data_IF_882548306204
#
_entry.id   IF_882548306204
#
_cell.length_a   1.000
_cell.length_b   1.000
_cell.length_c   1.000
_cell.angle_alpha   90.00
_cell.angle_beta   90.00
_cell.angle_gamma   90.00
#
_symmetry.space_group_name_H-M   'P 1'
#
loop_
_entity.id
_entity.type
_entity.pdbx_description
1 polymer ?
#
# COMPACT_ATOMS: atom_id res chain seq x y z
N UNK A 1 -14.33 17.86 7.86
CA UNK A 1 -13.64 16.74 7.18
C UNK A 1 -12.58 16.66 7.74
N UNK A 2 -12.00 15.50 7.96
CA UNK A 2 -10.50 15.06 8.27
C UNK A 2 -9.47 15.54 7.01
N UNK A 3 -8.66 15.57 7.52
CA UNK A 3 -7.62 15.96 7.04
C UNK A 3 -6.64 14.32 6.93
N UNK A 4 -6.76 13.60 8.12
CA UNK A 4 -5.87 12.09 8.39
C UNK A 4 -7.02 11.28 8.96
N UNK A 5 -7.10 9.86 8.26
CA UNK A 5 -7.58 9.15 8.61
C UNK A 5 -6.98 7.87 8.87
N UNK A 6 -7.06 6.67 9.67
CA UNK A 6 -6.04 5.70 10.13
C UNK A 6 -6.92 4.62 10.68
N UNK A 7 -7.25 3.49 10.60
CA UNK A 7 -8.18 2.77 11.10
C UNK A 7 -8.41 1.57 10.76
N UNK A 8 -8.23 0.83 12.23
CA UNK A 8 -7.85 -0.57 12.14
C UNK A 8 -9.15 -1.25 13.35
N UNK A 9 -8.41 -2.43 13.56
CA UNK A 9 -9.69 -3.13 14.70
C UNK A 9 -8.75 -2.71 16.08
N UNK A 10 -9.71 -1.98 16.71
CA UNK A 10 -8.84 -1.33 17.76
C UNK A 10 -8.34 -0.37 18.21
N UNK A 11 -7.72 0.84 17.22
CA UNK A 11 -7.16 1.54 17.01
C UNK A 11 -7.96 2.48 15.50
N UNK A 12 -8.41 3.65 15.89
CA UNK A 12 -8.45 4.74 15.04
C UNK A 12 -7.88 5.86 15.46
N UNK A 13 -7.28 6.12 14.28
CA UNK A 13 -6.31 7.73 14.55
C UNK A 13 -6.93 8.34 13.50
N UNK A 14 -8.16 9.57 14.00
CA UNK A 14 -8.38 10.75 12.94
C UNK A 14 -7.93 12.17 13.82
N UNK A 15 -7.71 13.12 12.86
CA UNK A 15 -7.08 14.01 12.07
C UNK A 15 -7.64 15.41 12.22
N UNK A 16 -7.60 16.39 12.62
CA UNK A 16 -8.31 17.97 11.61
C UNK A 16 -7.05 19.22 11.44
N UNK A 17 -6.59 19.51 10.40
CA UNK A 17 -6.14 20.87 10.10
C UNK A 17 -4.60 20.12 10.00
N UNK A 18 -3.78 21.15 9.80
CA UNK A 18 -1.92 20.90 9.90
C UNK A 18 -1.75 22.22 10.80
N UNK A 19 -1.04 22.07 11.34
CA UNK A 19 -0.79 22.74 12.03
C UNK A 19 0.89 23.12 11.62
N UNK A 20 1.55 22.20 11.48
CA UNK A 20 2.98 22.56 10.40
C UNK A 20 3.18 21.27 9.64
N UNK A 21 3.57 21.65 8.13
CA UNK A 21 4.31 20.66 7.05
C UNK A 21 5.51 20.73 7.14
N UNK A 22 5.98 19.51 6.29
CA UNK A 22 7.15 18.69 6.68
C UNK A 22 7.70 18.33 4.91
N UNK A 23 8.43 19.03 4.56
CA UNK A 23 8.81 18.61 3.32
C UNK A 23 10.26 17.73 3.27
N UNK A 24 10.49 17.16 4.39
CA UNK A 24 11.81 16.42 4.16
C UNK A 24 11.21 15.67 5.58
N UNK A 25 11.64 14.07 5.84
CA UNK A 25 11.53 13.55 6.68
C UNK A 25 12.68 14.03 7.75
N UNK A 26 13.51 14.12 7.96
CA UNK A 26 14.78 14.51 8.52
C UNK A 26 13.92 15.53 9.45
N UNK A 27 13.15 16.59 8.82
CA UNK A 27 12.52 17.78 9.71
C UNK A 27 11.17 17.37 10.68
N UNK A 28 10.41 16.34 9.88
CA UNK A 28 9.83 15.36 10.64
C UNK A 28 10.34 15.10 11.42
N UNK A 29 11.18 14.07 11.63
CA UNK A 29 11.52 13.22 13.05
C UNK A 29 12.16 14.02 13.44
N UNK A 30 13.27 15.55 13.42
CA UNK A 30 13.36 16.27 14.68
C UNK A 30 12.13 16.70 15.38
N UNK A 31 11.11 17.34 14.39
CA UNK A 31 10.27 17.50 15.54
C UNK A 31 9.21 16.54 16.31
N UNK A 32 9.56 14.94 16.03
CA UNK A 32 9.19 14.17 16.87
C UNK A 32 9.66 13.72 18.32
N UNK A 33 11.00 14.69 18.16
CA UNK A 33 11.96 14.66 19.60
C UNK A 33 11.55 15.08 21.20
N UNK A 34 10.03 15.88 20.81
CA UNK A 34 9.49 16.42 21.84
C UNK A 34 8.65 15.47 22.41
N UNK A 35 8.65 14.24 22.77
CA UNK A 35 7.62 13.30 23.52
C UNK A 35 6.28 13.29 23.10
N UNK A 36 6.12 14.62 22.53
CA UNK A 36 4.49 15.03 22.87
C UNK A 36 4.18 14.60 21.42
N UNK A 37 4.91 14.90 20.24
CA UNK A 37 4.36 15.57 19.14
C UNK A 37 3.78 14.01 18.19
N UNK A 38 2.79 14.22 17.26
CA UNK A 38 2.35 13.58 16.52
C UNK A 38 2.59 14.09 15.07
N UNK A 39 3.30 12.72 14.17
CA UNK A 39 3.19 13.18 12.63
C UNK A 39 2.28 12.47 12.12
N UNK A 40 1.54 12.90 10.79
CA UNK A 40 1.02 12.08 10.25
C UNK A 40 0.93 12.24 8.69
N UNK A 41 0.32 11.04 7.72
CA UNK A 41 0.75 11.71 6.27
C UNK A 41 1.38 10.27 5.42
N UNK A 42 1.84 10.77 3.80
CA UNK A 42 2.30 9.86 3.07
C UNK A 42 3.67 10.16 2.75
N UNK A 43 4.19 8.75 2.43
CA UNK A 43 5.74 9.11 1.33
C UNK A 43 5.27 8.65 0.27
N UNK A 44 5.74 9.25 -0.53
CA UNK A 44 5.89 9.41 -2.13
C UNK A 44 6.25 7.86 -2.38
N UNK A 45 6.32 7.40 -3.91
CA UNK A 45 6.96 6.08 -4.45
C UNK A 45 8.41 6.10 -4.67
N UNK A 46 8.64 6.99 -5.20
CA UNK A 46 10.14 7.93 -5.27
C UNK A 46 10.58 8.44 -4.29
N UNK A 47 11.39 8.39 -3.51
CA UNK A 47 12.45 8.61 -2.59
C UNK A 47 13.24 10.17 -2.33
N UNK A 48 12.78 10.66 -3.94
CA UNK A 48 13.47 12.10 -4.39
C UNK A 48 12.14 12.94 -4.28
N UNK A 49 11.24 12.51 -4.39
CA UNK A 49 9.93 13.63 -4.12
C UNK A 49 9.24 13.90 -2.97
N UNK A 50 8.90 15.05 -3.05
CA UNK A 50 8.70 15.58 -1.19
C UNK A 50 7.63 14.52 -0.97
N UNK A 51 7.45 14.19 0.77
CA UNK A 51 6.54 13.30 1.19
C UNK A 51 5.41 14.79 1.59
N UNK A 52 4.12 14.06 2.10
CA UNK A 52 2.86 14.81 2.54
C UNK A 52 2.91 14.20 4.07
N UNK A 53 4.01 15.16 4.42
CA UNK A 53 3.72 15.31 6.13
C UNK A 53 3.44 16.41 6.77
N UNK A 54 3.06 15.95 7.77
CA UNK A 54 2.15 17.26 8.59
C UNK A 54 1.99 16.79 10.36
N UNK A 55 2.09 17.94 11.17
CA UNK A 55 1.56 17.32 12.62
C UNK A 55 0.49 18.14 12.41
N UNK A 56 -0.75 17.41 13.03
CA UNK A 56 -2.01 18.16 13.06
C UNK A 56 -2.77 19.10 14.06
N UNK A 57 -3.30 19.67 13.77
CA UNK A 57 -4.17 20.83 14.92
C UNK A 57 -4.82 20.04 16.10
N UNK A 58 -5.16 18.98 15.29
CA UNK A 58 -6.17 18.44 16.18
C UNK A 58 -5.78 16.67 16.22
N UNK A 59 -6.20 15.91 17.11
CA UNK A 59 -6.34 14.70 16.85
C UNK A 59 -6.80 14.04 17.89
N UNK A 60 -7.52 12.43 17.67
CA UNK A 60 -7.95 11.31 18.79
C UNK A 60 -7.68 10.41 18.27
N UNK A 61 -6.62 9.61 18.85
CA UNK A 61 -6.83 8.18 18.99
C UNK A 61 -8.08 7.60 19.86
N UNK A 62 -8.89 6.62 19.15
CA UNK A 62 -10.05 5.83 19.97
C UNK A 62 -9.65 4.34 19.37
N UNK A 63 -10.24 3.30 20.16
CA UNK A 63 -10.44 2.16 20.26
C UNK A 63 -11.72 1.71 19.20
N UNK A 64 -12.48 2.39 18.91
CA UNK A 64 -13.82 2.34 18.41
C UNK A 64 -13.46 2.93 17.01
N UNK A 65 -14.10 1.89 16.17
CA UNK A 65 -14.04 2.25 14.15
C UNK A 65 -14.22 3.70 14.01
N UNK A 66 -13.46 4.48 13.17
CA UNK A 66 -13.96 5.47 12.49
C UNK A 66 -15.64 5.22 11.63
N UNK A 67 -16.62 6.34 12.18
CA UNK A 67 -17.75 6.79 11.97
C UNK A 67 -17.81 7.30 10.71
N UNK A 68 -18.13 6.76 9.83
CA UNK A 68 -17.59 7.63 8.33
C UNK A 68 -19.39 8.47 7.76
N UNK A 69 -18.83 9.35 7.62
CA UNK A 69 -20.54 9.89 6.98
C UNK A 69 -21.03 8.81 5.47
N UNK A 70 -21.87 8.51 5.83
CA UNK A 70 -22.37 7.70 4.17
C UNK A 70 -22.82 8.58 3.72
N UNK A 71 -22.54 8.65 2.69
CA UNK A 71 -23.64 10.42 1.59
C UNK A 71 -24.35 9.47 1.28
N UNK A 72 -25.54 10.13 1.06
CA UNK A 72 -26.57 9.80 -0.17
C UNK A 72 -25.90 9.61 -1.35
N UNK A 73 -26.30 8.83 -2.59
CA UNK A 73 -25.22 8.35 -3.25
C UNK A 73 -24.48 9.23 -4.05
N UNK A 74 -23.13 8.44 -4.23
CA UNK A 74 -22.73 9.42 -4.87
C UNK A 74 -22.71 9.98 -6.26
N UNK A 75 -21.99 10.67 -7.25
CA UNK A 75 -22.63 11.53 -8.40
C UNK A 75 -22.69 10.09 -9.35
N UNK A 76 -23.08 10.34 -10.19
CA UNK A 76 -23.21 9.42 -11.25
C UNK A 76 -21.65 9.13 -11.90
N UNK A 77 -21.06 8.20 -12.45
CA UNK A 77 -20.20 8.21 -13.18
C UNK A 77 -20.01 8.72 -15.00
N UNK A 78 -19.57 9.19 -15.22
CA UNK A 78 -19.50 9.84 -16.78
C UNK A 78 -18.87 9.03 -17.55
N UNK A 79 -17.45 9.01 -17.16
CA UNK A 79 -16.68 8.09 -18.31
C UNK A 79 -15.66 7.26 -17.37
N UNK A 80 -14.74 6.39 -18.32
CA UNK A 80 -13.85 6.07 -17.54
C UNK A 80 -12.31 5.95 -18.07
N UNK A 81 -11.40 6.27 -17.78
CA UNK A 81 -9.89 6.12 -18.50
C UNK A 81 -8.86 4.78 -18.28
N UNK A 82 -8.70 4.14 -18.92
CA UNK A 82 -7.40 3.01 -18.88
C UNK A 82 -6.11 3.79 -18.65
N UNK A 83 -5.43 4.18 -17.50
CA UNK A 83 -4.17 4.38 -17.54
C UNK A 83 -3.09 3.65 -17.52
N UNK A 84 -2.39 2.91 -18.72
CA UNK A 84 -2.12 3.18 -19.85
C UNK A 84 -3.19 2.05 -20.66
N UNK A 85 -3.78 2.46 -21.58
CA UNK A 85 -4.78 1.50 -22.80
C UNK A 85 -4.62 -0.02 -22.22
N UNK A 86 -5.52 -0.55 -21.59
CA UNK A 86 -4.93 -2.33 -21.64
C UNK A 86 -4.44 -3.08 -22.21
N UNK A 87 -3.94 -2.88 -24.04
CA UNK A 87 -3.17 -3.19 -24.70
C UNK A 87 -1.60 -3.07 -24.60
N UNK A 88 -1.86 -1.61 -24.42
CA UNK A 88 -0.06 -1.15 -24.30
C UNK A 88 0.27 -1.61 -23.00
N UNK A 89 -0.54 -1.76 -21.41
CA UNK A 89 -0.02 -2.04 -20.51
C UNK A 89 0.18 -4.20 -20.49
N UNK A 90 -0.59 -4.88 -21.15
CA UNK A 90 0.10 -6.29 -21.47
C UNK A 90 1.39 -6.08 -22.34
N UNK A 91 1.16 -5.67 -23.21
CA UNK A 91 2.54 -5.44 -24.23
C UNK A 91 3.86 -4.95 -23.05
N UNK A 92 3.60 -4.25 -21.94
CA UNK A 92 4.59 -3.50 -21.11
C UNK A 92 4.65 -5.15 -20.06
N UNK A 93 3.74 -5.79 -19.77
CA UNK A 93 4.02 -6.79 -19.00
C UNK A 93 4.30 -8.25 -20.27
N UNK A 94 4.26 -8.44 -20.96
CA UNK A 94 5.55 -9.40 -22.33
C UNK A 94 6.94 -8.37 -22.50
N UNK A 95 6.93 -7.65 -22.16
CA UNK A 95 8.87 -6.83 -22.38
C UNK A 95 8.97 -7.38 -21.39
N UNK A 96 8.35 -7.10 -20.02
CA UNK A 96 9.24 -7.07 -19.08
C UNK A 96 9.53 -8.55 -18.50
N UNK A 97 8.20 -9.37 -19.33
CA UNK A 97 8.83 -10.66 -18.82
C UNK A 97 10.01 -11.36 -19.07
N UNK A 98 10.20 -10.57 -21.10
CA UNK A 98 11.34 -10.91 -21.94
C UNK A 98 12.65 -10.53 -21.49
N UNK A 99 12.27 -9.09 -20.60
CA UNK A 99 13.90 -8.72 -19.67
C UNK A 99 14.26 -9.01 -18.56
N UNK A 100 13.19 -10.20 -17.69
CA UNK A 100 13.40 -11.00 -16.68
C UNK A 100 14.11 -12.53 -17.15
N UNK A 101 13.66 -12.64 -18.67
CA UNK A 101 13.75 -14.32 -18.99
C UNK A 101 15.66 -13.77 -19.52
N UNK A 102 16.04 -12.49 -20.05
CA UNK A 102 17.26 -12.14 -20.63
C UNK A 102 18.35 -11.91 -19.52
N UNK A 103 17.59 -11.99 -18.23
CA UNK A 103 18.16 -11.70 -17.04
C UNK A 103 19.05 -10.38 -16.76
N UNK A 104 18.04 -9.70 -16.87
CA UNK A 104 18.32 -8.25 -16.68
C UNK A 104 17.98 -7.91 -14.89
N UNK A 105 16.73 -8.71 -14.72
CA UNK A 105 16.37 -7.96 -13.32
C UNK A 105 15.51 -9.86 -12.88
N UNK A 106 15.41 -9.58 -11.88
CA UNK A 106 14.86 -10.87 -11.09
C UNK A 106 12.74 -10.41 -11.35
N UNK A 107 12.79 -9.62 -10.77
CA UNK A 107 11.18 -8.98 -10.63
C UNK A 107 11.04 -7.51 -10.70
N UNK A 108 10.19 -7.19 -11.37
CA UNK A 108 9.39 -5.79 -11.55
C UNK A 108 7.86 -5.90 -11.43
N UNK A 109 7.48 -4.94 -10.62
CA UNK A 109 5.92 -4.49 -10.30
C UNK A 109 5.31 -3.76 -11.39
N UNK A 110 4.80 -3.99 -12.52
CA UNK A 110 4.03 -3.07 -13.38
C UNK A 110 2.58 -2.45 -12.23
N UNK A 111 2.62 -1.44 -13.01
CA UNK A 111 1.15 -0.87 -12.32
C UNK A 111 0.72 -0.09 -13.48
N UNK A 112 -0.84 0.03 -13.62
CA UNK A 112 -1.96 0.91 -13.94
C UNK A 112 -2.71 1.28 -13.56
N UNK A 113 -3.85 2.44 -13.74
CA UNK A 113 -4.81 2.90 -13.29
C UNK A 113 -5.68 3.04 -14.13
N UNK A 114 -6.61 3.09 -13.36
CA UNK A 114 -8.31 3.69 -13.61
C UNK A 114 -8.70 4.96 -13.36
N UNK A 115 -9.37 5.79 -14.24
CA UNK A 115 -9.68 7.34 -13.90
C UNK A 115 -11.15 7.41 -14.15
N UNK A 116 -12.01 7.54 -13.04
CA UNK A 116 -13.48 7.36 -12.92
C UNK A 116 -13.71 9.25 -12.93
N UNK A 117 -14.83 9.68 -14.19
CA UNK A 117 -14.93 11.01 -14.37
C UNK A 117 -16.11 10.81 -13.41
N UNK A 118 -16.95 12.17 -12.46
CA UNK A 118 -17.99 11.84 -12.08
C UNK A 118 -18.46 12.98 -12.67
N UNK A 119 -19.43 12.95 -12.32
CA UNK A 119 -21.29 14.18 -12.74
C UNK A 119 -20.95 15.63 -12.06
N UNK A 120 -19.98 15.50 -10.64
CA UNK A 120 -20.08 16.11 -9.92
C UNK A 120 -19.29 15.72 -8.83
N UNK A 121 -18.90 16.51 -7.59
CA UNK A 121 -17.44 16.33 -6.64
C UNK A 121 -18.15 14.99 -5.84
N UNK A 122 -17.11 14.72 -5.65
CA UNK A 122 -16.86 13.17 -4.74
C UNK A 122 -16.34 13.15 -2.95
N UNK A 123 -17.08 13.17 -2.63
CA UNK A 123 -16.86 12.94 -1.15
C UNK A 123 -15.50 12.00 -0.92
N UNK A 124 -14.26 12.31 -0.20
CA UNK A 124 -13.48 11.01 0.06
C UNK A 124 -13.74 10.14 1.13
N UNK A 125 -14.34 10.82 2.03
CA UNK A 125 -15.23 9.92 3.15
C UNK A 125 -15.70 8.93 2.67
N UNK A 126 -16.68 8.96 1.85
CA UNK A 126 -17.71 8.12 1.23
C UNK A 126 -17.38 7.17 0.39
N UNK A 127 -16.14 7.85 -0.58
CA UNK A 127 -15.60 6.30 -1.06
C UNK A 127 -14.51 5.79 -0.20
N UNK A 128 -13.89 6.34 1.35
CA UNK A 128 -13.28 5.26 1.56
C UNK A 128 -14.28 4.16 2.37
N UNK A 129 -15.25 4.90 2.85
CA UNK A 129 -15.99 3.90 3.48
C UNK A 129 -16.66 3.00 2.85
N UNK A 130 -17.17 3.56 1.17
CA UNK A 130 -17.74 2.31 0.00
C UNK A 130 -16.64 1.19 -0.17
N UNK A 131 -15.33 2.09 -0.37
CA UNK A 131 -14.13 0.90 -0.62
C UNK A 131 -13.87 -0.06 0.39
N UNK A 132 -13.55 0.43 1.77
CA UNK A 132 -13.39 -0.29 3.26
C UNK A 132 -14.59 -1.75 3.31
N UNK A 133 -15.88 -1.28 3.28
CA UNK A 133 -16.75 -2.10 3.09
C UNK A 133 -16.57 -3.23 1.81
N UNK A 134 -16.47 -2.93 0.89
CA UNK A 134 -16.13 -3.86 -0.25
C UNK A 134 -15.15 -4.43 -0.50
N UNK A 135 -13.89 -4.02 0.39
CA UNK A 135 -12.27 -4.92 0.21
C UNK A 135 -12.50 -5.76 1.49
N UNK A 136 -13.62 -5.55 2.52
CA UNK A 136 -14.37 -6.44 3.50
C UNK A 136 -12.97 -6.82 4.67
N UNK A 137 -12.20 -5.42 4.80
CA UNK A 137 -11.23 -5.00 5.63
C UNK A 137 -11.63 -4.01 6.65
N UNK A 138 -10.92 -4.58 7.87
CA UNK A 138 -10.88 -3.48 9.10
C UNK A 138 -10.30 -2.63 8.94
N UNK A 139 -9.41 -2.00 8.00
CA UNK A 139 -8.21 -1.42 7.68
C UNK A 139 -9.12 0.08 6.52
N UNK A 140 -8.75 0.67 6.89
CA UNK A 140 -8.56 2.34 5.81
C UNK A 140 -8.05 3.35 6.19
N UNK A 141 -7.33 3.93 5.62
CA UNK A 141 -6.69 5.66 5.63
C UNK A 141 -7.21 6.83 4.70
N UNK A 142 -7.38 7.70 4.84
CA UNK A 142 -7.39 9.01 4.34
C UNK A 142 -6.01 9.92 4.76
N UNK A 143 -5.97 10.76 3.30
CA UNK A 143 -4.42 11.59 3.68
C UNK A 143 -4.90 12.77 2.72
N UNK A 144 -5.15 13.97 3.15
CA UNK A 144 -5.10 15.21 2.41
C UNK A 144 -3.90 14.98 2.33
N UNK A 145 -4.30 15.61 0.90
CA UNK A 145 -2.58 15.83 0.06
C UNK A 145 -2.66 17.57 0.03
N UNK A 146 -1.85 17.97 -1.19
CA UNK A 146 -2.22 19.60 -1.26
C UNK A 146 -3.28 19.93 -2.41
N UNK A 147 -3.97 21.07 -2.34
CA UNK A 147 -4.76 21.53 -3.52
C UNK A 147 -6.00 20.46 -3.03
N UNK A 148 -6.44 20.09 -2.01
CA UNK A 148 -7.62 19.72 -1.76
C UNK A 148 -7.87 18.02 -2.43
N UNK A 149 -7.17 17.17 -2.91
CA UNK A 149 -6.58 16.28 -2.54
C UNK A 149 -6.55 14.93 -1.84
N UNK A 150 -7.46 13.89 -2.20
CA UNK A 150 -7.48 13.02 -1.00
C UNK A 150 -6.62 11.50 -1.58
N UNK A 151 -5.84 11.06 -0.85
CA UNK A 151 -4.88 9.86 -0.90
C UNK A 151 -5.60 9.01 -0.04
N UNK A 152 -6.31 7.75 -0.88
CA UNK A 152 -7.49 7.10 0.02
C UNK A 152 -7.06 5.26 -0.13
N UNK A 153 -7.14 4.71 0.86
CA UNK A 153 -7.26 3.12 0.73
C UNK A 153 -7.49 2.12 1.78
N UNK A 154 -8.17 0.81 1.63
CA UNK A 154 -7.86 0.04 2.67
C UNK A 154 -6.69 -0.67 2.07
N UNK A 155 -5.45 -0.68 2.36
CA UNK A 155 -4.13 -1.44 2.54
C UNK A 155 -4.04 -2.60 3.43
N UNK A 156 -3.99 -3.68 3.05
CA UNK A 156 -3.64 -4.58 3.73
C UNK A 156 -2.43 -5.21 4.57
N UNK A 157 -0.97 -4.36 4.19
CA UNK A 157 0.20 -4.59 3.89
C UNK A 157 0.50 -3.75 4.74
N UNK A 158 1.01 -4.21 6.29
CA UNK A 158 1.79 -3.59 7.04
C UNK A 158 3.36 -3.55 6.97
N UNK A 159 3.90 -2.29 6.66
CA UNK A 159 5.22 -1.91 5.72
C UNK A 159 5.80 -2.35 7.47
N UNK A 160 5.77 -1.55 8.63
CA UNK A 160 6.01 -1.26 9.36
C UNK A 160 5.09 -0.75 10.77
N UNK A 161 5.54 -1.73 11.88
CA UNK A 161 4.49 -1.09 13.07
C UNK A 161 5.81 -1.24 14.31
N UNK A 162 5.80 -0.35 14.87
CA UNK A 162 6.76 0.28 16.16
C UNK A 162 6.10 0.39 17.60
N UNK A 163 6.70 -0.36 18.20
CA UNK A 163 6.12 0.07 20.07
C UNK A 163 7.23 -0.13 20.96
N UNK A 164 7.98 0.92 21.30
CA UNK A 164 9.31 0.75 21.93
C UNK A 164 9.93 0.32 21.15
N UNK A 165 11.06 -0.83 21.70
CA UNK A 165 11.70 -1.30 21.04
C UNK A 165 11.31 -2.81 19.96
N UNK A 166 10.21 -3.32 20.17
CA UNK A 166 9.15 -4.48 19.35
C UNK A 166 9.03 -3.80 17.87
N UNK A 167 9.19 -4.58 17.09
CA UNK A 167 8.98 -3.77 15.52
C UNK A 167 7.83 -5.41 14.87
N UNK A 168 7.60 -4.52 13.61
CA UNK A 168 6.69 -5.96 13.18
C UNK A 168 6.14 -5.34 11.91
N UNK A 169 6.27 -6.69 10.97
CA UNK A 169 5.81 -6.53 9.53
C UNK A 169 4.85 -7.38 9.19
N UNK A 170 4.33 -6.82 7.58
CA UNK A 170 3.84 -7.92 6.88
C UNK A 170 3.47 -8.01 5.78
N UNK A 171 4.77 -8.30 5.38
CA UNK A 171 4.99 -8.01 3.91
C UNK A 171 3.47 -9.25 2.78
N UNK A 172 3.30 -9.02 1.97
CA UNK A 172 2.25 -9.84 0.99
C UNK A 172 2.60 -9.86 -0.20
N UNK A 173 3.15 -10.53 -1.09
CA UNK A 173 3.44 -11.16 -2.26
C UNK A 173 2.95 -12.47 -2.59
N UNK A 174 2.41 -12.53 -4.03
CA UNK A 174 1.54 -13.64 -4.19
C UNK A 174 0.07 -13.72 -4.33
N UNK A 175 -0.53 -13.76 -5.28
CA UNK A 175 -1.91 -13.44 -5.15
C UNK A 175 -2.63 -14.50 -6.57
N UNK A 176 -4.23 -14.97 -5.40
CA UNK A 176 -5.12 -15.69 -6.70
C UNK A 176 -6.39 -14.98 -6.26
N UNK A 177 -7.36 -15.39 -7.24
CA UNK A 177 -8.79 -15.22 -7.11
C UNK A 177 -9.45 -16.11 -6.20
N UNK A 178 -10.42 -15.00 -5.22
CA UNK A 178 -11.45 -16.25 -4.72
C UNK A 178 -12.38 -16.63 -5.46
N UNK A 179 -13.14 -17.83 -5.09
CA UNK A 179 -14.43 -18.35 -5.61
C UNK A 179 -15.22 -18.51 -4.75
N UNK A 180 -16.37 -17.97 -5.09
CA UNK A 180 -17.88 -18.34 -4.27
C UNK A 180 -17.95 -19.90 -4.07
N UNK A 181 -17.74 -20.72 -4.54
CA UNK A 181 -17.77 -22.26 -4.23
C UNK A 181 -16.28 -22.29 -3.66
N UNK A 182 -17.14 -22.70 -1.83
CA UNK A 182 -16.18 -23.10 -0.98
C UNK A 182 -15.32 -24.29 -1.27
N UNK A 183 -14.92 -24.94 -1.96
CA UNK A 183 -14.21 -25.99 -1.98
C UNK A 183 -12.99 -25.76 -2.95
N UNK A 184 -13.95 -25.22 -4.20
CA UNK A 184 -12.63 -24.76 -5.27
C UNK A 184 -12.27 -23.16 -4.40
N UNK A 185 -12.55 -22.34 -3.32
CA UNK A 185 -11.90 -21.73 -2.91
C UNK A 185 -10.78 -22.00 -2.01
N UNK A 186 -11.02 -23.42 -1.72
CA UNK A 186 -9.70 -23.64 -0.33
C UNK A 186 -9.00 -24.44 -1.14
N UNK A 187 -9.27 -25.34 -2.35
CA UNK A 187 -8.48 -25.41 -3.12
C UNK A 187 -7.19 -24.45 -4.08
N UNK A 188 -7.89 -23.03 -4.31
CA UNK A 188 -7.09 -21.78 -4.71
C UNK A 188 -6.13 -21.76 -3.53
N UNK A 189 -6.40 -21.42 -2.85
CA UNK A 189 -5.55 -21.26 -1.17
C UNK A 189 -4.51 -22.12 -1.05
N UNK A 190 -4.38 -23.38 -1.46
CA UNK A 190 -4.14 -24.82 -1.42
C UNK A 190 -2.91 -24.24 -2.47
N UNK A 191 -3.35 -24.45 -3.55
CA UNK A 191 -2.60 -24.22 -4.74
C UNK A 191 -1.70 -22.64 -4.55
N UNK A 192 -2.31 -21.89 -4.08
CA UNK A 192 -0.74 -20.70 -3.88
C UNK A 192 -0.18 -20.97 -3.22
N UNK A 193 -0.33 -21.78 -2.37
CA UNK A 193 0.52 -21.91 -1.02
C UNK A 193 1.48 -22.90 -1.63
N UNK A 194 1.02 -23.42 -2.53
CA UNK A 194 1.92 -24.83 -3.08
C UNK A 194 2.77 -24.29 -4.49
N UNK A 195 2.10 -23.33 -4.94
CA UNK A 195 3.08 -22.20 -6.18
C UNK A 195 4.88 -21.92 -6.12
N UNK A 196 5.65 -22.42 -6.59
CA UNK A 196 7.06 -22.24 -6.60
C UNK A 196 7.00 -20.62 -7.21
N UNK A 197 5.87 -20.38 -8.28
CA UNK A 197 6.19 -19.36 -8.15
C UNK A 197 5.98 -18.25 -7.57
N UNK A 198 5.03 -18.14 -6.74
CA UNK A 198 4.59 -17.28 -5.82
C UNK A 198 5.09 -17.13 -4.71
N UNK A 199 6.17 -18.30 -4.49
CA UNK A 199 6.64 -18.62 -3.33
C UNK A 199 8.26 -17.81 -3.43
N UNK A 200 8.44 -18.08 -4.73
CA UNK A 200 9.57 -17.28 -5.48
C UNK A 200 9.72 -15.99 -5.44
N UNK A 201 8.52 -15.69 -5.66
CA UNK A 201 8.31 -13.85 -6.05
C UNK A 201 8.14 -13.47 -4.50
N UNK A 202 7.64 -14.00 -3.18
CA UNK A 202 7.21 -13.67 -2.01
C UNK A 202 8.73 -13.52 -1.42
N UNK A 203 9.82 -14.65 -2.10
CA UNK A 203 11.06 -15.04 -1.49
C UNK A 203 11.75 -13.45 -1.40
N UNK A 204 11.87 -12.99 -2.46
CA UNK A 204 12.52 -11.69 -2.72
C UNK A 204 11.94 -10.46 -1.90
N UNK A 205 10.44 -10.18 -1.21
CA UNK A 205 10.26 -9.19 -0.24
C UNK A 205 11.19 -9.79 0.72
N UNK A 206 10.66 -10.79 1.31
CA UNK A 206 11.36 -11.24 2.84
C UNK A 206 12.98 -11.52 3.18
N UNK A 207 13.60 -11.33 2.03
CA UNK A 207 14.91 -11.20 1.67
C UNK A 207 15.05 -10.11 1.72
N UNK A 208 14.58 -8.94 1.01
CA UNK A 208 15.02 -7.65 1.17
C UNK A 208 15.10 -7.20 2.80
N UNK A 209 13.74 -7.32 3.03
CA UNK A 209 13.45 -6.76 4.69
C UNK A 209 14.17 -7.46 5.60
N UNK A 210 14.83 -8.92 5.54
CA UNK A 210 15.58 -9.28 6.56
C UNK A 210 17.05 -8.34 6.15
N UNK A 211 17.87 -7.95 4.92
CA UNK A 211 18.58 -7.52 5.07
C UNK A 211 18.36 -6.03 5.52
N UNK A 212 17.77 -5.66 5.47
CA UNK A 212 17.51 -3.91 6.37
C UNK A 212 17.14 -3.82 7.43
N UNK A 213 16.70 -4.99 8.05
CA UNK A 213 16.32 -5.20 9.42
C UNK A 213 17.37 -5.98 10.57
N UNK A 214 17.92 -7.09 10.14
CA UNK A 214 18.59 -8.05 10.83
C UNK A 214 20.07 -7.02 11.54
N UNK A 215 20.90 -6.17 10.35
CA UNK A 215 21.34 -5.26 11.56
C UNK A 215 21.44 -4.14 12.18
N UNK A 216 19.46 -4.10 12.48
CA UNK A 216 18.94 -3.06 13.57
C UNK A 216 18.49 -4.28 14.56
N UNK A 217 18.18 -5.52 14.34
CA UNK A 217 17.49 -5.94 15.69
C UNK A 217 18.76 -6.82 16.28
N UNK A 218 18.31 -6.64 17.52
CA UNK A 218 18.93 -8.23 18.56
C UNK A 218 18.16 -9.54 18.43
N UNK A 219 17.02 -9.48 17.84
CA UNK A 219 16.12 -10.60 17.53
C UNK A 219 15.86 -10.18 16.08
N UNK A 220 15.59 -10.77 15.10
CA UNK A 220 14.54 -10.69 14.08
C UNK A 220 14.16 -12.06 13.73
N UNK A 221 12.49 -12.35 13.79
CA UNK A 221 11.79 -13.88 13.74
C UNK A 221 11.17 -13.62 11.91
N UNK A 222 11.86 -14.02 11.12
CA UNK A 222 11.28 -14.41 9.40
C UNK A 222 10.83 -15.78 9.80
N UNK A 223 9.46 -16.40 9.47
CA UNK A 223 9.05 -17.45 9.11
C UNK A 223 9.39 -17.96 7.77
N UNK A 224 9.95 -19.31 7.31
CA UNK A 224 10.12 -19.45 5.65
C UNK A 224 9.39 -20.11 5.01
N UNK A 225 7.99 -19.90 5.73
CA UNK A 225 6.97 -21.10 5.24
C UNK A 225 5.97 -19.39 5.11
N UNK A 226 5.16 -18.73 4.13
CA UNK A 226 4.10 -17.42 4.25
C UNK A 226 2.77 -18.54 4.45
N UNK A 227 2.24 -17.67 5.31
CA UNK A 227 0.65 -17.74 5.32
C UNK A 227 -0.10 -17.61 4.15
N UNK A 228 -0.60 -18.39 4.41
CA UNK A 228 -1.87 -17.93 3.42
C UNK A 228 -3.35 -17.25 3.81
N UNK A 229 -3.15 -15.56 3.29
CA UNK A 229 -4.35 -15.10 3.88
C UNK A 229 -5.44 -14.25 3.18
N UNK A 230 -6.46 -14.18 3.39
CA UNK A 230 -7.49 -13.35 2.54
C UNK A 230 -7.73 -12.04 2.33
N UNK A 231 -8.95 -11.36 1.71
CA UNK A 231 -9.58 -10.13 1.97
C UNK A 231 -10.94 -10.87 1.29
N UNK A 232 -11.53 -9.99 0.62
CA UNK A 232 -13.16 -10.39 0.38
C UNK A 232 -12.88 -11.05 -1.09
N UNK A 233 -11.90 -10.59 -1.69
CA UNK A 233 -11.37 -10.99 -2.88
C UNK A 233 -10.37 -11.82 -3.32
N UNK A 234 -9.60 -11.93 -2.69
CA UNK A 234 -8.19 -12.31 -2.98
C UNK A 234 -7.99 -12.74 -1.85
N UNK A 235 -7.16 -14.19 -2.16
CA UNK A 235 -5.62 -14.95 -1.16
C UNK A 235 -4.29 -14.08 -1.76
N UNK A 236 -3.99 -14.43 -0.49
CA UNK A 236 -2.00 -13.52 -0.61
C UNK A 236 -1.61 -14.57 0.46
N UNK A 237 -0.57 -14.25 -0.13
CA UNK A 237 1.03 -15.24 0.62
C UNK A 237 1.37 -13.90 1.57
N UNK A 238 1.37 -14.19 2.82
CA UNK A 238 2.00 -13.10 3.68
C UNK A 238 2.82 -13.12 5.10
N UNK A 239 3.68 -12.97 5.26
CA UNK A 239 4.82 -13.73 6.26
C UNK A 239 4.73 -11.91 7.32
N UNK A 240 4.36 -13.08 8.92
CA UNK A 240 4.85 -12.30 10.11
C UNK A 240 6.19 -11.92 10.47
N UNK A 241 6.53 -11.06 10.25
CA UNK A 241 8.31 -10.90 10.70
C UNK A 241 7.92 -10.15 11.70
N UNK A 242 9.02 -10.11 13.00
CA UNK A 242 8.95 -9.98 14.40
C UNK A 242 10.34 -9.32 14.71
N UNK A 243 10.39 -8.21 15.18
CA UNK A 243 11.92 -7.85 15.54
C UNK A 243 11.90 -7.16 16.66
N UNK A 244 13.20 -7.25 17.99
CA UNK A 244 13.37 -6.16 18.43
C UNK A 244 14.78 -5.85 18.53
N UNK A 245 14.47 -4.10 18.25
CA UNK A 245 15.72 -3.33 17.91
C UNK A 245 16.79 -3.15 18.85
N UNK A 246 18.20 -3.18 18.42
CA UNK A 246 18.92 -3.06 19.35
C UNK A 246 19.01 -1.80 20.44
N UNK A 247 19.21 -1.84 21.63
CA UNK A 247 19.15 -0.88 22.70
C UNK A 247 20.15 0.57 21.81
N UNK A 248 21.20 0.45 21.06
CA UNK A 248 21.78 1.75 20.64
C UNK A 248 20.98 1.82 19.36
N UNK A 249 19.79 1.45 18.68
CA UNK A 249 19.10 2.03 17.76
C UNK A 249 18.14 2.98 17.49
N UNK A 250 18.56 4.01 17.39
CA UNK A 250 17.20 5.29 17.92
C UNK A 250 16.49 5.51 16.73
N UNK A 251 15.50 4.99 16.24
CA UNK A 251 14.92 5.27 14.91
C UNK A 251 13.22 4.90 14.99
N UNK A 252 12.76 6.12 14.71
CA UNK A 252 11.25 6.07 15.05
C UNK A 252 10.55 5.57 13.95
N UNK A 253 9.46 4.91 14.37
CA UNK A 253 8.80 4.51 12.93
C UNK A 253 8.29 4.91 11.85
N UNK A 254 8.69 6.28 11.46
CA UNK A 254 8.85 6.69 10.16
C UNK A 254 10.40 6.51 9.50
N UNK A 255 11.43 6.11 10.18
CA UNK A 255 12.64 6.38 9.92
C UNK A 255 12.63 4.80 9.56
N UNK A 256 12.28 3.88 10.14
CA UNK A 256 12.03 2.42 9.46
C UNK A 256 11.70 2.30 8.38
N UNK A 257 10.16 2.84 8.13
CA UNK A 257 8.71 2.87 6.92
C UNK A 257 10.18 3.73 5.65
N UNK A 258 10.98 4.81 5.74
CA UNK A 258 12.24 5.43 4.92
C UNK A 258 12.91 3.98 4.28
N UNK A 259 13.61 3.69 5.57
CA UNK A 259 14.43 2.62 5.20
C UNK A 259 13.73 1.26 4.49
N UNK A 260 12.91 0.85 4.91
CA UNK A 260 12.36 -0.52 4.01
C UNK A 260 11.20 -0.04 2.66
N UNK A 261 10.81 0.86 2.54
CA UNK A 261 10.26 1.63 1.80
C UNK A 261 11.13 2.51 0.37
N UNK A 262 10.73 1.60 -1.25
CA UNK A 262 10.02 0.89 -1.51
C UNK A 262 10.26 -0.72 -1.58
N UNK A 263 9.52 -1.78 -1.06
CA UNK A 263 9.94 -3.16 -0.94
C UNK A 263 10.15 -3.39 -2.17
N UNK A 264 10.53 -5.02 -2.40
CA UNK A 264 10.44 -5.10 -3.75
C UNK A 264 8.83 -6.06 -3.78
N UNK A 265 7.72 -6.00 -2.87
CA UNK A 265 6.44 -5.92 -3.14
C UNK A 265 6.12 -5.07 -3.97
N UNK A 266 6.53 -3.70 -4.38
CA UNK A 266 5.62 -3.00 -5.20
C UNK A 266 6.91 -1.92 -6.01
N UNK A 267 8.45 -2.46 -5.97
CA UNK A 267 9.21 -2.29 -6.73
C UNK A 267 9.82 -3.17 -7.92
N UNK A 268 10.41 -4.09 -7.35
CA UNK A 268 11.33 -5.19 -7.58
C UNK A 268 12.57 -5.35 -7.30
N UNK A 269 13.04 -6.21 -8.28
CA UNK A 269 14.42 -7.15 -7.60
C UNK A 269 15.19 -7.19 -8.47
N UNK A 270 16.42 -6.79 -8.82
CA UNK A 270 17.48 -5.83 -7.98
C UNK A 270 16.71 -4.34 -7.53
N UNK A 271 16.69 -3.85 -6.84
CA UNK A 271 15.61 -2.80 -6.60
C UNK A 271 16.24 -1.25 -7.33
N UNK A 272 17.50 -1.10 -7.13
CA UNK A 272 17.70 0.26 -8.36
C UNK A 272 17.52 -0.32 -9.80
N UNK A 273 17.95 -1.24 -10.23
CA UNK A 273 17.50 -1.76 -11.67
C UNK A 273 16.22 -1.46 -12.18
N UNK A 274 14.86 -2.56 -11.04
CA UNK A 274 13.55 -2.40 -11.15
C UNK A 274 13.39 -0.86 -10.93
N UNK A 275 13.81 0.03 -9.74
CA UNK A 275 13.49 1.66 -10.34
C UNK A 275 13.64 2.30 -11.36
N UNK A 276 14.94 1.88 -11.60
CA UNK A 276 15.28 2.66 -13.13
C UNK A 276 14.51 2.32 -14.39
N UNK A 277 14.13 0.97 -14.79
CA UNK A 277 13.35 0.53 -15.67
C UNK A 277 11.60 1.05 -15.51
N UNK A 278 11.05 1.09 -14.04
CA UNK A 278 9.52 1.65 -13.73
C UNK A 278 10.19 3.28 -14.64
N UNK A 279 10.92 3.96 -13.94
CA UNK A 279 10.94 5.23 -14.15
C UNK A 279 11.16 5.35 -15.92
N UNK A 280 11.10 4.94 -16.36
CA UNK A 280 11.19 4.37 -18.19
C UNK A 280 9.72 4.37 -18.60
N UNK A 281 8.86 3.23 -17.80
CA UNK A 281 7.66 2.54 -18.66
C UNK A 281 6.81 3.17 -18.36
N UNK A 282 6.65 4.05 -16.94
CA UNK A 282 5.68 4.41 -16.08
C UNK A 282 4.91 5.78 -15.80
N UNK A 283 4.46 6.35 -15.95
CA UNK A 283 3.91 7.87 -15.61
C UNK A 283 4.40 7.47 -14.08
N UNK A 284 4.77 8.79 -13.62
CA UNK A 284 4.65 9.26 -11.72
C UNK A 284 3.65 8.16 -11.13
N UNK A 285 3.64 7.33 -10.12
CA UNK A 285 3.24 6.78 -9.47
C UNK A 285 2.45 7.72 -8.19
N UNK A 286 3.20 8.65 -7.80
CA UNK A 286 2.61 9.94 -6.77
C UNK A 286 2.59 9.08 -5.19
N UNK A 287 1.63 8.62 -4.61
CA UNK A 287 1.66 8.32 -3.34
C UNK A 287 1.28 6.57 -3.38
N UNK A 288 0.71 6.43 -5.04
CA UNK A 288 0.71 4.94 -4.93
C UNK A 288 1.31 3.83 -4.65
N UNK A 289 1.68 3.12 -4.13
CA UNK A 289 3.00 2.32 -3.87
C UNK A 289 3.43 2.57 -2.89
N UNK A 290 3.93 3.82 -2.46
CA UNK A 290 4.18 4.84 -1.45
C UNK A 290 3.86 3.97 0.01
N UNK A 291 3.74 5.02 0.78
CA UNK A 291 3.63 4.28 2.10
C UNK A 291 2.62 5.35 3.08
N UNK A 292 1.36 5.23 3.97
CA UNK A 292 1.07 5.83 4.77
C UNK A 292 0.73 5.51 6.49
N UNK A 293 0.78 6.49 6.98
CA UNK A 293 0.81 6.04 8.76
C UNK A 293 0.96 7.20 9.43
N UNK A 294 1.36 6.98 10.60
CA UNK A 294 2.29 7.78 11.39
C UNK A 294 2.97 7.65 12.47
N UNK A 295 3.58 9.22 13.22
CA UNK A 295 4.58 8.47 14.38
C UNK A 295 4.19 9.36 15.10
N UNK A 296 4.95 9.05 16.50
CA UNK A 296 4.73 9.90 17.71
C UNK A 296 5.88 10.16 19.09
N UNK A 297 5.82 11.30 19.42
CA UNK A 297 7.06 11.31 20.05
C UNK A 297 8.09 10.62 20.82
N UNK A 298 7.39 9.54 20.64
CA UNK A 298 8.12 8.27 21.55
C UNK A 298 8.73 7.46 20.32
N UNK A 299 8.81 8.05 18.95
CA UNK A 299 9.16 6.95 17.87
C UNK A 299 8.45 6.02 17.40
N UNK A 300 7.02 5.64 18.37
CA UNK A 300 6.22 4.52 18.11
C UNK A 300 5.25 5.15 16.72
N UNK A 301 4.91 3.75 16.03
CA UNK A 301 3.95 3.99 15.17
C UNK A 301 3.90 3.15 13.96
N UNK A 302 2.89 3.14 12.96
CA UNK A 302 2.41 2.56 12.08
C UNK A 302 2.09 3.02 10.37
N UNK A 303 3.21 2.21 9.62
CA UNK A 303 3.02 2.30 8.43
C UNK A 303 2.68 1.76 7.24
N UNK A 304 2.05 1.56 6.36
CA UNK A 304 1.48 0.75 6.00
C UNK A 304 2.19 1.35 4.57
N UNK A 305 1.98 -0.15 3.33
CA UNK A 305 1.76 0.24 1.80
C UNK A 305 1.16 0.76 1.09
N UNK A 306 1.00 2.35 0.52
CA UNK A 306 -0.29 3.19 -0.55
C UNK A 306 -0.53 2.33 -1.66
N UNK A 307 -1.16 0.80 -1.38
CA UNK A 307 -1.77 -0.04 -2.15
C UNK A 307 -3.58 -0.06 -2.15
N UNK A 308 -3.85 -0.82 -2.83
CA UNK A 308 -5.21 -0.79 -3.13
C UNK A 308 -5.97 0.50 -2.70
N UNK A 309 -5.38 1.60 -3.47
CA UNK A 309 -5.86 3.03 -3.32
C UNK A 309 -6.33 3.75 -4.71
N UNK A 310 -6.73 5.15 -3.91
CA UNK A 310 -7.34 5.49 -4.73
C UNK A 310 -6.91 7.10 -4.74
N UNK A 311 -6.63 8.04 -5.91
CA UNK A 311 -6.61 9.62 -5.62
C UNK A 311 -7.48 10.02 -6.02
N UNK A 312 -7.99 11.06 -5.04
CA UNK A 312 -9.26 12.00 -5.26
C UNK A 312 -9.20 12.97 -5.56
N UNK A 313 -9.50 13.61 -6.40
CA UNK A 313 -9.64 15.17 -7.09
C UNK A 313 -10.46 15.99 -7.33
N UNK A 314 -11.51 16.54 -6.88
CA UNK A 314 -12.62 17.40 -7.44
C UNK A 314 -13.93 16.04 -7.64
N UNK A 315 -14.09 15.95 -8.74
CA UNK A 315 -15.07 15.06 -9.52
C UNK A 315 -14.59 13.74 -10.11
N UNK A 316 -13.03 13.37 -9.87
CA UNK A 316 -12.22 12.39 -10.45
C UNK A 316 -11.94 11.20 -9.32
N UNK A 317 -11.69 10.05 -9.41
CA UNK A 317 -11.15 8.96 -8.57
C UNK A 317 -10.17 8.35 -9.69
N UNK A 318 -8.90 8.44 -8.99
CA UNK A 318 -8.06 7.37 -9.95
C UNK A 318 -7.58 6.36 -8.99
N UNK A 319 -8.18 5.33 -9.43
CA UNK A 319 -7.38 4.04 -8.64
C UNK A 319 -6.53 3.26 -9.01
N UNK A 320 -5.64 2.59 -8.64
CA UNK A 320 -4.38 1.96 -8.52
C UNK A 320 -4.47 0.22 -8.38
N UNK A 321 -3.80 -0.18 -9.74
CA UNK A 321 -3.26 -1.12 -9.41
C UNK A 321 -2.03 -2.42 -9.64
N UNK A 322 -1.25 -2.70 -9.02
CA UNK A 322 0.14 -3.64 -9.80
C UNK A 322 0.14 -4.93 -9.80
N UNK A 323 0.73 -5.54 -10.33
CA UNK A 323 1.58 -6.90 -10.66
C UNK A 323 2.70 -7.29 -10.56
N UNK A 324 2.90 -8.33 -10.05
CA UNK A 324 4.69 -8.51 -9.44
C UNK A 324 4.80 -9.59 -10.94
N UNK A 325 5.88 -9.40 -12.02
CA UNK A 325 6.19 -9.58 -12.84
C UNK A 325 7.01 -10.63 -12.88
N UNK A 326 7.36 -12.24 -12.87
CA UNK A 326 8.74 -12.67 -12.75
C UNK A 326 8.88 -13.47 -14.17
N UNK A 327 9.83 -14.45 -14.09
CA UNK A 327 10.67 -15.31 -15.53
C UNK A 327 9.24 -16.16 -15.97
N UNK A 328 8.32 -16.76 -15.22
CA UNK A 328 7.04 -17.65 -15.02
C UNK A 328 5.97 -17.24 -15.26
N UNK A 329 5.98 -15.77 -15.69
CA UNK A 329 4.45 -14.89 -15.16
C UNK A 329 3.98 -15.34 -16.59
N UNK A 330 2.41 -15.17 -17.13
CA UNK A 330 1.85 -14.93 -17.47
C UNK A 330 0.87 -13.58 -17.95
N UNK A 331 1.37 -13.03 -19.16
CA UNK A 331 1.13 -11.66 -19.87
C UNK A 331 -0.85 -11.24 -19.72
N UNK A 332 -1.57 -12.13 -19.81
CA UNK A 332 -2.93 -12.42 -19.70
C UNK A 332 -3.48 -12.21 -18.08
N UNK A 333 -2.52 -13.38 -17.30
CA UNK A 333 -2.99 -13.42 -15.91
C UNK A 333 -2.39 -12.06 -14.93
N UNK A 334 -1.28 -11.79 -15.37
CA UNK A 334 -1.37 -10.54 -15.15
C UNK A 334 -2.18 -9.46 -14.96
N UNK A 335 -2.48 -9.25 -16.13
CA UNK A 335 -3.18 -8.46 -16.75
C UNK A 335 -4.59 -8.32 -15.53
N UNK A 336 -5.39 -9.94 -15.63
CA UNK A 336 -6.52 -10.19 -15.23
C UNK A 336 -6.20 -10.08 -13.62
N UNK A 337 -5.08 -10.16 -13.07
CA UNK A 337 -4.68 -9.93 -11.46
C UNK A 337 -4.75 -8.37 -10.98
N UNK A 338 -4.12 -7.73 -12.21
CA UNK A 338 -4.96 -5.88 -11.90
C UNK A 338 -6.12 -5.55 -12.08
N UNK A 339 -6.93 -6.20 -12.89
CA UNK A 339 -8.59 -5.90 -12.87
C UNK A 339 -9.12 -6.62 -11.45
N UNK A 340 -8.53 -7.72 -11.23
CA UNK A 340 -9.31 -8.38 -9.77
C UNK A 340 -8.84 -7.13 -8.56
N UNK A 341 -7.65 -6.75 -8.40
CA UNK A 341 -7.22 -5.95 -7.43
C UNK A 341 -8.04 -4.16 -7.22
N UNK A 342 -8.22 -4.25 -8.73
CA UNK A 342 -9.39 -3.05 -8.83
C UNK A 342 -11.10 -3.32 -8.42
N UNK A 343 -11.45 -4.47 -8.59
CA UNK A 343 -12.61 -4.81 -8.02
C UNK A 343 -13.69 -4.26 -7.01
N UNK A 344 -12.71 -4.29 -5.55
CA UNK A 344 -13.25 -3.19 -4.74
C UNK A 344 -13.79 -2.26 -4.85
N UNK A 345 -12.58 -1.10 -5.61
CA UNK A 345 -13.06 0.29 -5.66
C UNK A 345 -14.16 0.43 -6.69
N UNK A 346 -14.71 -0.53 -8.04
CA UNK A 346 -15.14 -0.25 -8.46
C UNK A 346 -16.32 -0.71 -7.81
N UNK A 347 -16.64 -1.55 -7.29
CA UNK A 347 -17.58 -1.56 -6.57
C UNK A 347 -18.31 -0.49 -5.14
N UNK A 348 -17.44 -0.05 -5.09
CA UNK A 348 -17.43 0.79 -4.25
C UNK A 348 -18.18 2.11 -4.97
N UNK A 349 -17.35 2.51 -6.18
CA UNK A 349 -17.90 3.49 -7.40
C UNK A 349 -19.47 3.29 -7.73
N UNK A 350 -20.07 1.97 -7.22
CA UNK A 350 -21.37 1.60 -8.47
C UNK A 350 -21.08 1.11 -9.68
N UNK A 351 -19.63 0.86 -9.98
CA UNK A 351 -19.40 0.07 -10.96
C UNK A 351 -19.41 -1.39 -11.39
N UNK A 352 -20.34 -2.17 -11.30
CA UNK A 352 -19.94 -3.58 -11.33
C UNK A 352 -19.33 -4.15 -13.16
#
# INVERSE_FOLDING_TARGET
MHSFIFTESGLTLTACGVAQEFDRISDANEYLYDGLSLIVGALPFHRADAPRLFAPREYKFSSEPVTLESPDALPAVASVDFLPPLSVHQQRIEQCIAEIQAGTLDKLVLSRAERFHFTGPVNPEAVLAGYMASAGTGFGYLVELADGEFFIGPSPEVLIKKQGREISSFPLAGTAMRSADPELDRAIAANLQASEKDLHEHSFVTAGIREALAPLCTQLEIPEIPLVMHTAHTWHLGTPIRGILRPDVDMSALDLAQLLHPTAAVNGHPAQIAAELLAKQEPDRGFYSGAVGWANGRGDGEWRVGIRSALISEDTVTAYAGGGIVADSVAADELQETHTKLGPIRSALGIL
#
